data_IF_546675975292
#
_entry.id   IF_546675975292
#
_cell.length_a   1.000
_cell.length_b   1.000
_cell.length_c   1.000
_cell.angle_alpha   90.00
_cell.angle_beta   90.00
_cell.angle_gamma   90.00
#
_symmetry.space_group_name_H-M   'P 1'
#
loop_
_entity.id
_entity.type
_entity.pdbx_description
1 polymer ?
#
# COMPACT_ATOMS: atom_id res chain seq x y z
N UNK A 1 4.07 -1.38 14.31
CA UNK A 1 3.88 -1.04 12.94
C UNK A 1 5.73 -0.75 13.05
N UNK A 2 6.20 -0.90 11.63
CA UNK A 2 7.75 -0.13 11.48
C UNK A 2 8.07 0.12 10.11
N UNK A 3 8.57 1.47 9.97
CA UNK A 3 9.13 2.16 8.70
C UNK A 3 10.40 1.36 8.55
N UNK A 4 9.89 1.21 6.85
CA UNK A 4 11.49 0.15 6.24
C UNK A 4 11.94 0.89 5.92
N UNK A 5 11.38 2.00 4.78
CA UNK A 5 11.80 2.82 3.92
C UNK A 5 11.11 4.23 3.94
N UNK A 6 12.40 5.23 4.20
CA UNK A 6 11.97 6.84 3.91
C UNK A 6 11.74 6.99 2.49
N UNK A 7 10.63 7.42 1.98
CA UNK A 7 10.38 7.33 0.48
C UNK A 7 9.72 8.79 0.49
N UNK A 8 8.52 9.58 1.38
CA UNK A 8 8.46 11.02 1.01
C UNK A 8 6.77 10.82 -0.08
N UNK A 9 6.37 9.80 -0.55
CA UNK A 9 5.65 9.96 -1.06
C UNK A 9 4.14 10.94 -1.01
N UNK A 10 4.06 12.24 -1.91
CA UNK A 10 3.24 12.86 -1.58
C UNK A 10 1.58 12.05 -2.42
N UNK A 11 0.85 11.93 -1.06
CA UNK A 11 -0.39 11.18 -1.95
C UNK A 11 -1.48 12.03 -2.03
N UNK A 12 -2.18 11.82 -3.24
CA UNK A 12 -2.71 12.73 -4.22
C UNK A 12 -4.47 12.31 -4.12
N UNK A 13 -5.34 13.20 -3.26
CA UNK A 13 -6.87 12.72 -3.13
C UNK A 13 -7.39 11.86 -4.97
N UNK A 14 -7.95 10.86 -4.79
CA UNK A 14 -8.30 10.12 -5.98
C UNK A 14 -7.49 8.87 -6.06
N UNK A 15 -6.27 9.03 -5.35
CA UNK A 15 -5.17 7.88 -5.80
C UNK A 15 -5.06 6.90 -4.58
N UNK A 16 -4.88 5.31 -4.78
CA UNK A 16 -4.85 4.38 -3.90
C UNK A 16 -3.09 4.00 -4.18
N UNK A 17 -2.05 4.26 -3.12
CA UNK A 17 -0.84 4.12 -2.88
C UNK A 17 -0.41 2.43 -1.82
N UNK A 18 0.29 2.12 -2.64
CA UNK A 18 0.67 0.86 -2.46
C UNK A 18 1.98 -0.02 -2.97
N UNK A 19 2.37 -0.77 -2.10
CA UNK A 19 3.71 -1.28 -2.99
C UNK A 19 3.57 -2.66 -3.44
N UNK A 20 4.20 -2.63 -4.54
CA UNK A 20 4.02 -3.57 -5.63
C UNK A 20 4.41 -4.90 -5.66
N UNK A 21 4.46 -6.03 -6.42
CA UNK A 21 5.18 -7.32 -6.50
C UNK A 21 6.65 -6.80 -6.71
N UNK A 22 7.18 -5.83 -6.80
CA UNK A 22 8.80 -5.46 -7.07
C UNK A 22 9.02 -4.70 -5.55
N UNK A 23 8.35 -4.19 -5.00
CA UNK A 23 8.47 -4.01 -3.46
C UNK A 23 8.71 -2.15 -3.64
N UNK A 24 8.39 -1.69 -4.74
CA UNK A 24 8.46 -0.39 -5.14
C UNK A 24 6.64 0.32 -5.00
N UNK A 25 7.05 1.33 -4.31
CA UNK A 25 5.34 2.06 -4.24
C UNK A 25 5.34 2.89 -6.04
N UNK A 26 3.66 1.80 -5.68
CA UNK A 26 2.40 2.05 -7.12
C UNK A 26 1.63 3.07 -6.64
N UNK A 27 0.99 4.09 -7.10
CA UNK A 27 -0.31 4.71 -7.41
C UNK A 27 -1.64 4.02 -8.65
N UNK A 28 -2.37 3.99 -8.02
CA UNK A 28 -3.78 3.61 -8.60
C UNK A 28 -4.78 4.43 -8.52
N UNK A 29 -5.64 4.59 -9.73
CA UNK A 29 -6.41 5.27 -9.72
C UNK A 29 -8.20 4.94 -8.48
N UNK A 30 -8.16 4.91 -7.62
CA UNK A 30 -9.24 4.74 -6.64
C UNK A 30 -10.57 4.26 -6.78
N UNK A 31 -11.29 3.57 -7.21
CA UNK A 31 -12.86 3.07 -7.55
C UNK A 31 -13.67 3.30 -6.88
N UNK A 32 -14.55 4.87 -6.99
CA UNK A 32 -15.33 5.22 -6.13
C UNK A 32 -16.64 4.51 -6.47
N UNK A 33 -18.02 4.11 -5.03
CA UNK A 33 -18.88 3.86 -5.31
C UNK A 33 -19.13 2.64 -6.15
N UNK A 34 -18.42 1.77 -6.01
CA UNK A 34 -18.61 0.54 -6.20
C UNK A 34 -18.10 0.13 -7.69
N UNK A 35 -17.71 1.73 -8.60
CA UNK A 35 -17.49 1.00 -10.05
C UNK A 35 -16.10 0.45 -10.04
N UNK A 36 -15.63 -0.08 -11.25
CA UNK A 36 -14.15 -0.50 -11.64
C UNK A 36 -13.18 0.68 -11.55
N UNK A 37 -12.23 0.57 -11.06
CA UNK A 37 -10.78 1.71 -10.82
C UNK A 37 -10.50 0.99 -12.18
N UNK A 38 -9.70 2.79 -12.91
CA UNK A 38 -8.96 2.53 -13.70
C UNK A 38 -8.15 1.22 -14.20
N UNK A 39 -7.96 0.42 -15.23
CA UNK A 39 -6.91 -0.47 -15.30
C UNK A 39 -5.62 0.05 -15.51
N UNK A 40 -5.09 0.06 -14.44
CA UNK A 40 -3.59 0.47 -14.24
C UNK A 40 -2.88 0.93 -13.10
N UNK A 41 -2.01 0.95 -12.70
CA UNK A 41 -0.86 1.14 -11.40
C UNK A 41 0.46 1.94 -12.17
N UNK A 42 0.71 3.45 -11.89
CA UNK A 42 1.58 4.15 -12.24
C UNK A 42 2.75 4.20 -10.89
N UNK A 43 4.13 3.59 -11.37
CA UNK A 43 5.03 3.90 -10.48
C UNK A 43 5.51 5.09 -9.82
N UNK A 44 5.64 5.11 -8.47
CA UNK A 44 5.89 6.32 -8.29
C UNK A 44 7.48 6.53 -7.55
N UNK A 45 7.27 5.66 -6.98
CA UNK A 45 8.99 5.45 -6.26
C UNK A 45 9.68 4.53 -6.29
N UNK A 46 10.88 3.89 -6.61
CA UNK A 46 11.40 2.61 -7.30
C UNK A 46 12.16 2.85 -5.56
N UNK A 47 12.22 1.38 -5.00
CA UNK A 47 12.64 1.64 -3.06
C UNK A 47 12.82 -0.13 -3.00
N UNK A 48 12.61 -1.03 -3.85
CA UNK A 48 12.76 -2.21 -3.69
C UNK A 48 12.86 -2.97 -2.43
N UNK A 49 11.73 -2.87 -1.95
CA UNK A 49 11.47 -3.45 -0.54
C UNK A 49 11.06 -4.76 -0.59
N UNK A 50 12.14 -5.84 0.18
CA UNK A 50 11.77 -7.36 0.20
C UNK A 50 10.65 -7.30 0.87
N UNK A 51 9.55 -7.72 0.83
CA UNK A 51 8.20 -8.49 1.54
C UNK A 51 8.63 -9.73 2.11
N UNK A 52 8.45 -9.58 3.43
CA UNK A 52 8.48 -10.90 4.25
C UNK A 52 6.86 -11.56 4.32
N UNK A 53 7.31 -12.85 4.56
CA UNK A 53 5.95 -13.53 4.84
C UNK A 53 5.96 -12.91 6.04
N UNK A 54 4.10 -12.82 5.96
CA UNK A 54 3.18 -12.69 7.27
C UNK A 54 3.67 -11.37 7.52
N UNK A 55 3.73 -10.13 6.70
CA UNK A 55 3.59 -9.04 6.99
C UNK A 55 3.51 -8.28 5.70
N UNK A 56 1.89 -7.26 6.20
CA UNK A 56 1.66 -6.44 5.21
C UNK A 56 2.09 -5.31 5.11
N UNK A 57 2.73 -4.65 3.69
CA UNK A 57 3.64 -2.96 2.89
C UNK A 57 2.53 -2.68 2.73
N UNK A 58 2.66 -1.57 2.93
CA UNK A 58 1.81 -0.16 2.64
C UNK A 58 2.51 1.14 2.91
N UNK A 59 1.86 2.20 2.14
CA UNK A 59 2.46 3.25 2.44
C UNK A 59 1.84 4.09 3.59
N UNK A 60 2.18 5.23 4.49
CA UNK A 60 2.02 5.78 6.08
C UNK A 60 1.32 6.77 5.65
N UNK A 61 0.90 7.70 6.70
CA UNK A 61 0.19 9.11 6.05
C UNK A 61 1.14 9.77 5.66
N UNK A 62 2.92 9.76 6.16
CA UNK A 62 3.88 10.56 5.54
C UNK A 62 4.24 10.15 4.31
N UNK A 63 3.74 9.20 3.60
CA UNK A 63 4.47 8.97 2.42
C UNK A 63 5.47 7.92 2.68
N UNK A 64 6.01 7.28 3.69
CA UNK A 64 6.77 6.23 3.75
C UNK A 64 6.84 4.78 3.57
N UNK A 65 7.15 3.55 3.16
CA UNK A 65 6.94 2.36 3.77
C UNK A 65 7.08 1.87 4.51
N UNK A 66 5.84 1.65 4.99
CA UNK A 66 5.57 0.48 6.48
C UNK A 66 5.46 -0.76 6.33
N UNK A 67 5.48 -1.45 7.41
CA UNK A 67 5.55 -2.98 7.24
C UNK A 67 4.27 -3.07 8.87
N UNK A 68 3.27 -3.81 9.22
CA UNK A 68 2.72 -4.65 10.36
C UNK A 68 2.42 -5.80 10.25
N UNK A 69 2.53 -6.85 11.22
CA UNK A 69 2.85 -8.60 10.86
C UNK A 69 0.88 -8.53 10.73
N UNK A 70 0.71 -9.25 9.79
CA UNK A 70 -0.54 -9.71 9.07
C UNK A 70 -1.62 -10.46 10.01
N UNK A 71 -2.50 -10.07 10.29
CA UNK A 71 -3.95 -10.87 11.48
C UNK A 71 -4.15 -11.74 10.15
N UNK A 72 -3.38 -12.94 10.31
CA UNK A 72 -4.34 -14.38 9.97
C UNK A 72 -4.97 -14.39 10.52
N UNK A 73 -6.50 -14.68 10.01
CA UNK A 73 -7.50 -14.89 10.39
C UNK A 73 -8.14 -13.89 11.19
N UNK A 74 -9.42 -13.16 10.45
CA UNK A 74 -9.94 -11.84 10.91
C UNK A 74 -10.82 -12.60 11.71
N UNK A 75 -11.04 -12.34 12.81
CA UNK A 75 -12.10 -12.35 14.33
C UNK A 75 -13.22 -12.12 13.82
N UNK A 76 -14.32 -12.79 12.86
CA UNK A 76 -15.39 -12.17 12.22
C UNK A 76 -16.23 -11.17 13.30
N UNK A 77 -16.24 -9.97 13.30
CA UNK A 77 -16.91 -9.05 13.93
C UNK A 77 -18.54 -8.92 13.88
N UNK A 78 -18.96 -10.28 14.62
CA UNK A 78 -20.07 -10.21 14.42
C UNK A 78 -20.93 -9.03 14.89
N UNK A 79 -21.80 -8.56 14.11
CA UNK A 79 -23.02 -6.98 13.86
C UNK A 79 -23.60 -7.58 15.23
#
# INVERSE_FOLDING_TARGET
METVAKVGVKKQKGYLYFVDKQGDVSAATMARGGGKAKKGSKKVAKVGVKKEKGYLYFVDKKGNVSRAKMARGGRKKRR
#
